data_IF_669828376264
#
_entry.id   IF_669828376264
#
_cell.length_a   1.000
_cell.length_b   1.000
_cell.length_c   1.000
_cell.angle_alpha   90.00
_cell.angle_beta   90.00
_cell.angle_gamma   90.00
#
_symmetry.space_group_name_H-M   'P 1'
#
loop_
_entity.id
_entity.type
_entity.pdbx_description
1 polymer ?
#
# COMPACT_ATOMS: atom_id res chain seq x y z
N UNK A 1 4.03 11.08 -10.63
CA UNK A 1 3.13 10.30 -9.85
C UNK A 1 1.88 9.97 -11.14
N UNK A 2 2.08 10.89 -11.72
CA UNK A 2 0.56 11.22 -12.70
C UNK A 2 1.55 10.88 -14.50
N UNK A 3 2.44 10.54 -14.24
CA UNK A 3 2.80 9.59 -15.55
C UNK A 3 3.15 8.11 -15.79
N UNK A 4 3.63 7.97 -16.65
CA UNK A 4 3.62 6.69 -17.75
C UNK A 4 4.65 5.22 -16.31
N UNK A 5 4.10 4.66 -15.84
CA UNK A 5 4.79 3.98 -14.30
C UNK A 5 3.46 3.29 -13.42
N UNK A 6 4.00 2.51 -12.65
CA UNK A 6 3.47 1.48 -12.41
C UNK A 6 2.97 0.44 -12.92
N UNK A 7 1.50 0.09 -12.81
CA UNK A 7 1.00 -0.53 -13.15
C UNK A 7 0.25 -0.01 -14.75
N UNK A 8 0.54 1.00 -15.01
CA UNK A 8 0.61 1.55 -16.79
C UNK A 8 1.51 1.29 -17.33
N UNK A 9 3.17 1.42 -16.99
CA UNK A 9 3.84 0.84 -17.50
C UNK A 9 3.51 -0.18 -17.62
N UNK A 10 3.62 -1.83 -17.00
CA UNK A 10 3.20 -2.79 -16.82
C UNK A 10 2.42 -3.40 -17.34
N UNK A 11 1.16 -2.56 -18.48
CA UNK A 11 0.32 -2.77 -19.32
C UNK A 11 0.65 -2.82 -20.24
N UNK A 12 1.77 -1.82 -20.60
CA UNK A 12 2.24 -0.98 -21.50
C UNK A 12 3.18 -2.01 -22.42
N UNK A 13 4.28 -2.62 -21.30
CA UNK A 13 5.32 -3.19 -21.44
C UNK A 13 5.26 -4.41 -20.39
N UNK A 14 4.17 -6.07 -20.51
CA UNK A 14 3.79 -6.80 -19.57
C UNK A 14 5.49 -7.51 -19.29
N UNK A 15 6.28 -7.50 -19.74
CA UNK A 15 8.07 -8.13 -19.97
C UNK A 15 8.18 -7.61 -18.88
N UNK A 16 8.22 -6.25 -17.82
CA UNK A 16 8.76 -5.87 -16.95
C UNK A 16 7.87 -6.00 -15.81
N UNK A 17 6.77 -6.46 -15.77
CA UNK A 17 5.98 -7.39 -14.71
C UNK A 17 6.48 -8.68 -14.53
N UNK A 18 6.28 -9.04 -15.73
CA UNK A 18 7.18 -10.72 -15.76
C UNK A 18 8.35 -10.97 -15.67
N UNK A 19 9.36 -9.84 -15.69
CA UNK A 19 10.78 -9.97 -15.53
C UNK A 19 10.51 -9.70 -13.84
N UNK A 20 10.13 -8.91 -13.16
CA UNK A 20 10.11 -8.37 -11.84
C UNK A 20 9.46 -9.35 -11.30
N UNK A 21 8.14 -10.35 -11.23
CA UNK A 21 7.45 -11.84 -10.66
C UNK A 21 8.05 -12.39 -10.47
N UNK A 22 9.23 -13.22 -11.60
CA UNK A 22 10.17 -13.96 -12.02
C UNK A 22 11.23 -13.93 -11.33
N UNK A 23 11.87 -12.79 -10.90
CA UNK A 23 13.09 -12.71 -10.10
C UNK A 23 12.61 -12.60 -8.46
N UNK A 24 11.31 -11.90 -8.17
CA UNK A 24 10.47 -12.35 -7.06
C UNK A 24 10.65 -13.39 -6.90
N UNK A 25 9.72 -14.55 -7.37
CA UNK A 25 9.42 -15.66 -7.31
C UNK A 25 10.53 -16.57 -7.23
N UNK A 26 11.70 -16.81 -7.71
CA UNK A 26 12.81 -17.78 -8.38
C UNK A 26 13.65 -17.17 -6.61
N UNK A 27 13.78 -15.76 -6.35
CA UNK A 27 14.27 -15.65 -4.77
C UNK A 27 13.97 -16.60 -3.45
N UNK A 28 12.17 -16.21 -3.84
CA UNK A 28 11.59 -17.58 -3.10
C UNK A 28 11.76 -19.17 -3.19
N UNK A 29 11.74 -19.02 -4.50
CA UNK A 29 11.97 -20.50 -4.59
C UNK A 29 13.74 -21.22 -4.02
N UNK A 30 14.46 -20.20 -4.54
CA UNK A 30 16.08 -20.82 -3.99
C UNK A 30 15.72 -20.40 -2.20
N UNK A 31 15.13 -19.83 -1.64
CA UNK A 31 15.45 -19.69 0.09
C UNK A 31 14.22 -21.26 0.36
N UNK A 32 13.41 -21.24 0.01
CA UNK A 32 11.94 -22.55 -0.28
C UNK A 32 13.55 -24.04 0.06
N UNK A 33 14.11 -24.45 -1.23
CA UNK A 33 14.96 -25.41 -0.97
C UNK A 33 16.01 -25.38 -0.31
N UNK A 34 16.40 -23.93 0.51
CA UNK A 34 17.72 -23.79 1.58
C UNK A 34 16.58 -24.29 2.67
N UNK A 35 15.73 -24.84 2.75
CA UNK A 35 14.64 -24.74 4.44
C UNK A 35 14.30 -24.03 4.46
N UNK A 36 13.92 -22.53 4.30
CA UNK A 36 13.76 -21.05 4.77
C UNK A 36 11.80 -21.24 4.50
N UNK A 37 11.14 -20.32 5.08
CA UNK A 37 9.52 -20.55 4.73
C UNK A 37 9.19 -18.92 4.21
N UNK A 38 10.32 -18.36 3.01
CA UNK A 38 9.81 -17.19 2.49
C UNK A 38 7.77 -16.90 2.21
N UNK A 39 7.56 -15.79 2.16
CA UNK A 39 6.14 -15.43 2.11
C UNK A 39 6.44 -14.09 1.85
N UNK A 40 6.42 -14.00 0.44
CA UNK A 40 6.62 -13.17 -0.74
C UNK A 40 5.27 -12.47 -0.55
N UNK A 41 5.05 -10.73 -0.56
CA UNK A 41 3.83 -10.07 -1.06
C UNK A 41 4.10 -9.21 -2.20
N UNK A 42 3.37 -9.50 -3.71
CA UNK A 42 4.07 -8.81 -4.69
C UNK A 42 2.37 -7.92 -4.96
N UNK A 43 2.98 -6.29 -4.63
CA UNK A 43 1.96 -5.11 -4.55
C UNK A 43 2.23 -4.71 -5.46
N UNK A 44 0.85 -4.34 -6.55
CA UNK A 44 1.01 -3.74 -7.65
C UNK A 44 0.66 -2.34 -7.46
N UNK A 45 1.51 -1.56 -7.94
CA UNK A 45 1.27 -0.01 -7.40
C UNK A 45 0.71 0.91 -8.77
N UNK A 46 -0.22 2.21 -8.41
CA UNK A 46 -1.03 3.17 -9.10
C UNK A 46 -2.13 2.55 -9.69
N UNK A 47 -2.36 1.19 -8.90
CA UNK A 47 -4.03 0.67 -9.90
C UNK A 47 -5.21 2.05 -9.56
N UNK A 48 -5.98 1.59 -10.43
CA UNK A 48 -6.90 2.88 -10.51
C UNK A 48 -8.30 2.07 -10.77
N UNK A 49 -8.41 0.88 -11.63
CA UNK A 49 -9.69 0.34 -11.93
C UNK A 49 -9.15 -1.41 -11.13
N UNK A 50 -10.41 -1.99 -11.15
CA UNK A 50 -9.72 -3.57 -10.96
C UNK A 50 -9.52 -4.28 -12.06
N UNK A 51 -9.54 -4.13 -13.20
CA UNK A 51 -8.71 -4.79 -14.59
C UNK A 51 -7.44 -4.22 -14.94
N UNK A 52 -7.37 -2.91 -14.67
CA UNK A 52 -5.64 -2.91 -14.17
C UNK A 52 -4.79 -4.05 -13.26
N UNK A 53 -5.46 -3.91 -12.24
CA UNK A 53 -5.51 -4.92 -11.62
C UNK A 53 -5.23 -6.60 -11.62
N UNK A 54 -6.53 -6.62 -12.28
CA UNK A 54 -6.54 -8.40 -13.11
C UNK A 54 -5.52 -8.56 -13.88
N UNK A 55 -5.46 -7.86 -14.44
CA UNK A 55 -4.00 -8.02 -15.96
C UNK A 55 -2.93 -8.25 -15.48
N UNK A 56 -2.70 -7.72 -14.48
CA UNK A 56 -0.78 -7.26 -13.80
C UNK A 56 -0.68 -8.62 -12.81
N UNK A 57 -1.92 -9.11 -12.26
CA UNK A 57 -2.26 -9.95 -11.17
C UNK A 57 -2.27 -12.06 -12.25
N UNK A 58 -2.52 -11.55 -13.27
CA UNK A 58 -2.36 -12.66 -14.05
C UNK A 58 -1.10 -13.03 -14.73
N UNK A 59 -0.74 -11.87 -15.18
CA UNK A 59 0.47 -11.73 -15.62
C UNK A 59 1.88 -12.57 -14.60
N UNK A 60 1.20 -11.88 -12.89
CA UNK A 60 2.43 -12.65 -12.29
C UNK A 60 2.40 -13.95 -11.48
N UNK A 61 0.98 -14.07 -11.64
CA UNK A 61 0.48 -15.71 -11.22
C UNK A 61 0.91 -16.93 -12.38
N UNK A 62 0.86 -16.39 -13.85
CA UNK A 62 1.29 -17.22 -14.74
C UNK A 62 2.88 -17.29 -14.74
N UNK A 63 3.38 -16.17 -14.31
CA UNK A 63 4.82 -16.04 -13.97
C UNK A 63 5.60 -16.87 -12.85
N UNK A 64 4.52 -17.03 -12.05
CA UNK A 64 4.79 -18.00 -10.52
C UNK A 64 4.94 -19.24 -11.26
N UNK A 65 3.33 -19.54 -11.68
CA UNK A 65 3.64 -21.22 -11.96
C UNK A 65 4.73 -21.41 -12.64
N UNK A 66 5.03 -20.92 -13.75
CA UNK A 66 6.17 -21.34 -15.22
C UNK A 66 7.63 -21.49 -14.10
N UNK A 67 7.99 -20.49 -12.86
CA UNK A 67 8.60 -20.53 -12.04
C UNK A 67 8.80 -21.78 -11.21
N UNK A 68 7.52 -21.98 -10.42
CA UNK A 68 7.20 -23.51 -9.95
C UNK A 68 7.75 -24.47 -10.47
N UNK A 69 7.22 -24.84 -11.72
CA UNK A 69 7.23 -25.62 -12.75
C UNK A 69 8.84 -26.00 -12.84
N UNK A 70 9.61 -24.84 -13.37
CA UNK A 70 11.16 -25.28 -13.79
C UNK A 70 12.23 -25.26 -12.22
N UNK A 71 11.47 -24.70 -11.12
CA UNK A 71 12.25 -25.43 -9.54
C UNK A 71 11.95 -26.44 -9.20
N UNK A 72 10.73 -26.71 -9.08
CA UNK A 72 10.11 -28.38 -8.47
C UNK A 72 9.64 -27.93 -7.06
N UNK A 73 9.13 -26.58 -7.01
CA UNK A 73 9.15 -26.05 -5.56
C UNK A 73 7.88 -25.39 -5.84
N UNK A 74 6.70 -25.40 -4.98
CA UNK A 74 5.96 -24.34 -4.99
C UNK A 74 6.24 -23.13 -3.30
N UNK A 75 5.89 -21.72 -3.52
CA UNK A 75 6.14 -20.79 -2.51
C UNK A 75 5.03 -20.07 -2.15
N UNK A 76 4.34 -19.71 -0.91
CA UNK A 76 2.58 -19.04 -0.84
C UNK A 76 3.23 -17.72 -0.65
N UNK A 77 2.61 -16.94 -1.92
CA UNK A 77 2.45 -15.45 -1.85
C UNK A 77 1.46 -14.83 -2.22
N UNK A 78 1.05 -14.04 -1.76
CA UNK A 78 -0.16 -13.21 -1.91
C UNK A 78 -0.01 -11.65 -2.98
N UNK A 79 -0.86 -11.45 -4.38
CA UNK A 79 -0.92 -10.67 -4.96
C UNK A 79 -1.60 -9.94 -4.14
N UNK A 80 -1.36 -8.48 -4.40
CA UNK A 80 -2.16 -7.18 -3.63
C UNK A 80 -1.81 -6.08 -4.57
N UNK A 81 -2.65 -4.63 -4.26
CA UNK A 81 -2.24 -3.62 -5.13
C UNK A 81 -1.86 -2.55 -3.44
N UNK A 82 -1.43 -1.69 -3.93
CA UNK A 82 -1.56 0.05 -3.06
C UNK A 82 -2.93 0.93 -3.88
N UNK A 83 -3.35 1.59 -2.34
CA UNK A 83 -4.70 2.46 -2.38
C UNK A 83 -3.95 3.27 -2.46
N UNK A 84 -3.70 4.26 -3.36
CA UNK A 84 -3.05 5.65 -3.24
C UNK A 84 -3.60 6.35 -4.32
N UNK A 85 -4.73 5.90 -5.32
CA UNK A 85 -5.20 6.71 -6.34
C UNK A 85 -6.64 7.10 -5.42
N UNK A 86 -7.54 8.35 -5.46
CA UNK A 86 -8.59 8.48 -4.86
C UNK A 86 -9.55 7.44 -5.41
N UNK A 87 -9.47 7.06 -6.68
CA UNK A 87 -10.84 6.26 -7.19
C UNK A 87 -10.42 4.89 -6.61
N UNK A 88 -9.35 4.83 -6.54
CA UNK A 88 -9.34 3.06 -6.09
C UNK A 88 -9.65 3.42 -4.78
N UNK A 89 -9.93 3.90 -3.95
CA UNK A 89 -10.03 3.88 -3.18
C UNK A 89 -12.06 3.89 -2.58
N UNK A 90 -11.98 4.73 -3.81
CA UNK A 90 -14.18 4.74 -4.00
C UNK A 90 -14.56 3.47 -4.49
N UNK A 91 -13.61 3.00 -4.94
CA UNK A 91 -14.28 1.84 -5.95
C UNK A 91 -13.54 0.09 -5.01
N UNK A 92 -12.95 0.53 -3.76
CA UNK A 92 -12.48 -0.77 -3.24
C UNK A 92 -12.90 -1.99 -3.17
N UNK A 93 -14.08 -1.96 -2.83
CA UNK A 93 -14.65 -3.04 -3.01
C UNK A 93 -14.45 -4.01 -4.46
N UNK A 94 -14.66 -3.56 -4.92
CA UNK A 94 -14.58 -4.27 -6.69
C UNK A 94 -12.90 -4.44 -7.14
N UNK A 95 -11.79 -3.52 -6.26
CA UNK A 95 -10.33 -4.10 -6.45
C UNK A 95 -10.14 -5.32 -5.65
N UNK A 96 -11.00 -5.21 -4.41
CA UNK A 96 -10.85 -6.11 -3.46
C UNK A 96 -11.39 -7.70 -3.77
N UNK A 97 -11.87 -7.98 -4.62
CA UNK A 97 -12.22 -9.29 -5.78
C UNK A 97 -10.97 -9.86 -6.17
N UNK A 98 -9.71 -9.00 -6.41
CA UNK A 98 -8.87 -9.35 -6.95
C UNK A 98 -7.52 -9.77 -6.25
N UNK A 99 -7.82 -8.18 -5.41
CA UNK A 99 -6.45 -8.58 -4.11
C UNK A 99 -6.75 -9.20 -2.97
N UNK A 100 -5.30 -9.45 -2.21
CA UNK A 100 -5.37 -9.98 -1.48
C UNK A 100 -4.53 -9.56 -0.37
N UNK A 101 -4.09 -8.54 -0.43
CA UNK A 101 -4.21 -7.15 0.53
C UNK A 101 -4.52 -5.78 -0.43
N UNK A 102 -4.61 -4.98 0.72
CA UNK A 102 -4.34 -3.27 0.20
C UNK A 102 -3.21 -2.52 0.89
N UNK A 103 -2.05 -1.85 0.50
CA UNK A 103 -1.53 -1.00 1.19
C UNK A 103 -1.68 0.30 0.67
N UNK A 104 -2.25 1.24 2.01
CA UNK A 104 -2.20 2.49 1.37
C UNK A 104 -1.47 3.42 1.06
N UNK A 105 -1.25 4.01 0.08
CA UNK A 105 0.21 4.71 -0.44
C UNK A 105 -0.56 6.31 0.10
N UNK A 106 -0.01 6.41 1.38
CA UNK A 106 -0.32 7.88 1.67
C UNK A 106 -0.26 9.25 1.52
N UNK A 107 1.44 8.71 0.68
CA UNK A 107 2.10 9.95 0.24
C UNK A 107 1.34 10.50 -0.82
N UNK A 108 1.12 9.50 -1.99
CA UNK A 108 0.21 10.07 -3.29
C UNK A 108 -0.86 10.00 -3.01
N UNK A 109 -2.02 9.67 -2.71
CA UNK A 109 -3.25 9.48 -1.90
C UNK A 109 -3.27 11.37 -1.63
N UNK A 110 -2.37 11.70 -0.41
CA UNK A 110 -2.28 12.80 -0.13
C UNK A 110 -1.87 13.98 -1.22
N UNK A 111 -1.22 13.84 -1.81
CA UNK A 111 -0.74 14.62 -3.23
C UNK A 111 -2.07 14.74 -4.57
N UNK A 112 -3.00 13.80 -4.24
CA UNK A 112 -4.41 13.63 -5.48
C UNK A 112 -5.32 14.24 -4.54
N UNK A 113 -5.67 14.10 -3.09
CA UNK A 113 -6.37 14.76 -2.56
C UNK A 113 -6.45 15.73 -2.22
N UNK A 114 -4.83 16.53 -2.25
CA UNK A 114 -4.90 18.08 -1.73
C UNK A 114 -4.60 18.53 -3.29
N UNK A 115 -4.13 18.38 -4.29
CA UNK A 115 -4.11 18.91 -5.46
C UNK A 115 -2.46 19.50 -5.20
N UNK A 116 -1.82 18.90 -4.37
CA UNK A 116 -0.13 19.30 -4.36
C UNK A 116 0.47 18.21 -4.74
N UNK A 117 1.35 18.77 -6.02
CA UNK A 117 2.84 18.14 -6.09
C UNK A 117 3.79 18.24 -4.60
N UNK A 118 4.18 16.81 -4.16
CA UNK A 118 4.99 16.53 -3.04
C UNK A 118 6.58 17.50 -3.37
N UNK A 119 6.93 17.59 -4.49
CA UNK A 119 8.08 18.26 -5.15
C UNK A 119 8.10 19.84 -4.98
N UNK A 120 6.72 20.36 -5.80
CA UNK A 120 6.53 21.54 -5.36
C UNK A 120 5.98 22.15 -3.87
N UNK A 121 5.18 21.60 -3.11
CA UNK A 121 5.22 21.78 -1.72
C UNK A 121 5.65 22.75 -0.93
N UNK A 122 7.11 22.59 -0.98
CA UNK A 122 7.56 23.06 0.19
C UNK A 122 8.01 24.52 -0.41
N UNK A 123 7.49 25.00 -1.70
CA UNK A 123 7.18 26.14 -2.04
C UNK A 123 6.15 27.35 -0.79
N UNK A 124 5.08 26.73 -0.61
CA UNK A 124 3.97 27.57 -0.01
C UNK A 124 3.59 26.41 1.52
N UNK A 125 3.86 25.34 1.70
CA UNK A 125 3.52 24.85 3.10
C UNK A 125 3.71 25.40 4.05
N UNK A 126 5.21 25.93 4.03
CA UNK A 126 5.60 26.65 5.35
C UNK A 126 4.96 28.24 5.46
N UNK A 127 4.17 28.92 4.19
CA UNK A 127 3.49 29.83 4.61
C UNK A 127 2.44 29.56 4.84
N UNK A 128 1.12 28.14 4.96
CA UNK A 128 0.52 27.72 5.37
C UNK A 128 0.25 27.36 6.79
N UNK A 129 0.89 26.89 7.19
CA UNK A 129 1.47 26.43 8.46
C UNK A 129 1.60 27.52 8.77
N UNK A 130 2.32 28.82 8.58
CA UNK A 130 2.62 29.56 9.45
C UNK A 130 1.36 31.02 9.67
N UNK A 131 0.50 30.72 8.84
CA UNK A 131 -0.69 31.66 8.57
C UNK A 131 -2.11 31.04 9.42
N UNK A 132 -1.80 29.68 9.82
CA UNK A 132 -2.60 28.49 10.51
C UNK A 132 -3.35 27.76 9.47
N UNK A 133 -3.59 28.12 8.18
CA UNK A 133 -4.41 27.29 7.30
C UNK A 133 -4.52 26.15 7.19
N UNK A 134 -3.15 25.58 7.65
CA UNK A 134 -2.85 24.09 7.65
C UNK A 134 -2.33 23.58 9.02
N UNK A 135 -2.43 22.84 10.21
CA UNK A 135 -2.10 23.05 11.03
C UNK A 135 -0.38 22.26 11.58
N UNK A 136 -0.16 21.29 10.30
CA UNK A 136 1.22 20.44 9.86
C UNK A 136 1.25 20.40 8.53
N UNK A 137 2.38 19.46 7.87
CA UNK A 137 2.93 19.55 6.62
C UNK A 137 1.41 17.99 6.63
N UNK A 138 0.77 18.12 5.66
CA UNK A 138 -0.18 16.94 5.55
C UNK A 138 0.96 15.85 4.79
N UNK A 139 2.57 15.71 4.58
CA UNK A 139 2.82 14.70 3.83
C UNK A 139 3.57 14.19 5.11
N UNK A 140 3.85 14.61 6.36
CA UNK A 140 4.75 13.99 7.49
C UNK A 140 3.51 13.58 8.60
N UNK A 141 2.53 14.53 8.41
CA UNK A 141 1.27 13.96 9.57
C UNK A 141 -0.04 13.62 8.39
N UNK A 142 -0.83 12.52 8.80
CA UNK A 142 -1.99 11.98 8.13
C UNK A 142 -2.98 13.14 8.05
N UNK A 143 -3.62 13.69 7.03
CA UNK A 143 -4.19 14.29 7.08
C UNK A 143 -5.64 13.70 7.56
N UNK A 144 -6.41 13.24 8.43
CA UNK A 144 -7.33 12.03 9.00
C UNK A 144 -8.83 13.00 8.48
N UNK A 145 -9.36 14.55 8.11
CA UNK A 145 -10.38 14.93 7.67
C UNK A 145 -10.71 15.05 6.60
N UNK A 146 -9.45 14.31 5.29
CA UNK A 146 -9.70 14.63 3.76
C UNK A 146 -8.93 13.40 3.34
N UNK A 147 -7.92 13.03 3.70
CA UNK A 147 -7.62 11.65 3.20
C UNK A 147 -7.98 10.29 4.42
N UNK A 148 -7.89 10.87 5.94
CA UNK A 148 -8.58 9.61 6.35
C UNK A 148 -9.59 8.98 5.94
N UNK A 149 -10.59 10.10 5.86
CA UNK A 149 -11.75 9.42 5.05
C UNK A 149 -11.62 8.75 3.76
N UNK A 150 -10.64 9.03 2.76
CA UNK A 150 -10.66 8.14 1.32
C UNK A 150 -9.83 6.93 2.23
N UNK A 151 -9.10 6.60 3.00
CA UNK A 151 -8.19 5.60 3.46
C UNK A 151 -9.41 4.39 4.31
N UNK A 152 -10.10 5.24 5.13
CA UNK A 152 -11.18 4.06 5.61
C UNK A 152 -12.36 4.32 5.00
N UNK A 153 -12.92 4.47 3.87
CA UNK A 153 -13.24 4.22 3.09
C UNK A 153 -13.22 3.10 2.30
N UNK A 154 -11.72 2.83 2.10
CA UNK A 154 -11.38 2.20 1.40
C UNK A 154 -11.30 0.57 1.99
N UNK A 155 -10.66 1.05 3.19
CA UNK A 155 -10.70 -0.17 3.84
C UNK A 155 -12.13 -0.92 4.50
N UNK A 156 -13.29 0.04 4.45
CA UNK A 156 -14.51 -0.96 4.84
C UNK A 156 -15.26 -1.45 3.52
N UNK A 157 -15.04 -0.65 2.49
CA UNK A 157 -15.42 -1.09 1.17
C UNK A 157 -14.47 -2.52 0.94
N UNK A 158 -13.06 -2.60 0.74
CA UNK A 158 -12.30 -3.56 0.55
C UNK A 158 -12.71 -4.95 1.62
N UNK A 159 -12.82 -4.77 2.86
CA UNK A 159 -13.11 -5.52 3.58
C UNK A 159 -14.57 -6.07 3.60
N UNK A 160 -15.64 -5.38 3.14
CA UNK A 160 -16.75 -5.85 3.04
C UNK A 160 -17.01 -6.89 1.72
N UNK A 161 -15.73 -6.50 0.74
CA UNK A 161 -15.88 -7.27 -0.46
C UNK A 161 -15.35 -8.49 -0.30
N UNK A 162 -14.23 -8.48 0.67
CA UNK A 162 -13.02 -9.79 1.11
C UNK A 162 -12.74 -9.55 2.13
N UNK A 163 -13.39 -9.91 3.37
CA UNK A 163 -13.68 -10.39 5.01
C UNK A 163 -12.30 -10.74 5.22
N UNK A 164 -10.97 -11.30 4.53
CA UNK A 164 -9.42 -12.11 4.72
C UNK A 164 -8.51 -10.65 4.37
N UNK A 165 -9.21 -9.94 3.72
CA UNK A 165 -8.61 -8.88 3.03
C UNK A 165 -7.41 -8.23 4.24
N UNK A 166 -6.06 -8.26 4.09
CA UNK A 166 -5.01 -7.53 4.88
C UNK A 166 -4.89 -6.66 4.49
N UNK A 167 -4.90 -5.47 5.38
CA UNK A 167 -4.61 -3.95 5.40
C UNK A 167 -3.92 -3.29 5.99
N UNK A 168 -2.88 -2.51 5.05
CA UNK A 168 -1.71 -2.11 5.58
C UNK A 168 -1.46 -0.59 5.42
N UNK A 169 -0.37 0.09 5.61
CA UNK A 169 -0.25 1.49 5.32
C UNK A 169 1.39 1.40 5.19
N UNK A 170 1.76 2.33 3.63
CA UNK A 170 3.02 2.55 3.74
C UNK A 170 3.35 4.02 3.76
N UNK A 171 4.50 4.64 2.95
CA UNK A 171 4.97 5.86 3.21
C UNK A 171 5.46 6.83 4.85
N UNK A 172 5.53 7.74 4.38
CA UNK A 172 5.98 8.55 5.59
C UNK A 172 4.98 8.50 7.20
N UNK A 173 3.61 8.52 6.50
CA UNK A 173 2.64 8.52 7.79
C UNK A 173 2.61 7.02 8.86
N UNK A 174 3.27 5.80 8.22
CA UNK A 174 3.57 4.79 9.13
C UNK A 174 4.50 4.40 9.98
N UNK A 175 5.33 5.46 10.27
CA UNK A 175 6.56 6.34 11.46
C UNK A 175 6.18 7.23 11.76
N UNK A 176 4.67 7.80 11.68
CA UNK A 176 4.10 8.94 13.04
C UNK A 176 3.60 8.52 13.52
N UNK A 177 3.17 9.00 14.77
CA UNK A 177 2.45 8.23 16.22
C UNK A 177 0.55 8.37 15.84
N UNK A 178 0.65 9.89 15.33
CA UNK A 178 -1.00 9.95 15.46
C UNK A 178 -1.67 9.36 14.04
N UNK A 179 -1.08 9.16 13.33
CA UNK A 179 -0.94 8.19 12.15
C UNK A 179 -1.13 7.35 12.16
N UNK A 180 -0.34 6.64 12.82
CA UNK A 180 0.05 4.96 13.29
C UNK A 180 -1.65 4.76 14.41
N UNK A 181 -1.85 5.55 15.24
CA UNK A 181 -3.02 5.44 16.47
C UNK A 181 -4.35 5.53 15.20
N UNK A 182 -4.31 6.33 14.08
CA UNK A 182 -5.19 6.72 13.37
C UNK A 182 -5.16 4.95 12.67
N UNK A 183 -4.28 4.42 12.20
CA UNK A 183 -4.09 3.19 11.33
C UNK A 183 -4.66 1.79 12.34
N UNK A 184 -4.87 1.79 13.18
CA UNK A 184 -5.14 0.97 14.46
C UNK A 184 -6.75 1.56 14.81
N UNK A 185 -7.56 2.40 14.76
CA UNK A 185 -8.74 2.98 14.47
C UNK A 185 -9.57 2.35 13.13
N UNK A 186 -8.88 2.26 12.35
CA UNK A 186 -9.52 1.85 11.41
C UNK A 186 -9.55 0.38 10.53
N UNK A 187 -8.51 -0.44 11.41
CA UNK A 187 -8.62 -1.72 11.92
C UNK A 187 -7.21 -2.61 10.91
N UNK A 188 -6.44 -1.64 10.90
CA UNK A 188 -5.30 -1.95 9.79
C UNK A 188 -4.33 -3.02 10.30
N UNK A 189 -3.68 -4.18 9.64
CA UNK A 189 -3.10 -5.27 9.89
C UNK A 189 -1.72 -4.79 10.64
N UNK A 190 -1.09 -3.72 9.79
CA UNK A 190 0.49 -3.33 9.89
C UNK A 190 0.47 -2.22 9.42
N UNK A 191 1.86 -1.44 10.04
CA UNK A 191 2.15 -0.40 9.27
C UNK A 191 3.85 -0.32 8.88
N UNK A 192 4.11 -0.10 7.86
CA UNK A 192 5.45 0.08 7.58
C UNK A 192 5.70 1.16 7.25
N UNK A 193 7.22 1.78 7.87
CA UNK A 193 8.13 2.57 7.99
C UNK A 193 9.71 2.37 8.02
N UNK A 194 10.23 3.57 8.00
CA UNK A 194 11.41 3.76 7.59
C UNK A 194 12.60 2.30 9.37
N UNK A 195 13.20 2.14 9.13
CA UNK A 195 13.80 1.41 10.08
C UNK A 195 13.99 2.00 11.06
N UNK A 196 14.42 3.60 11.16
CA UNK A 196 14.70 4.10 12.16
C UNK A 196 13.87 5.06 12.98
N UNK A 197 12.10 5.05 12.42
CA UNK A 197 10.99 5.05 13.15
C UNK A 197 10.45 3.59 13.49
N UNK A 198 10.88 2.76 13.49
CA UNK A 198 10.21 0.96 13.99
C UNK A 198 10.19 1.43 15.31
N UNK A 199 10.87 1.55 16.32
CA UNK A 199 10.51 2.22 17.85
C UNK A 199 9.74 2.90 17.91
N UNK A 200 9.18 3.74 17.61
CA UNK A 200 8.26 5.33 17.12
C UNK A 200 6.64 4.81 17.15
N UNK A 201 6.99 3.97 16.15
CA UNK A 201 5.63 3.12 15.21
C UNK A 201 5.39 2.07 16.78
N UNK A 202 6.38 1.36 17.18
CA UNK A 202 5.87 0.19 18.00
C UNK A 202 5.10 0.70 19.28
N UNK A 203 5.58 1.99 19.52
CA UNK A 203 4.93 2.37 20.73
C UNK A 203 4.06 3.22 19.97
N UNK A 204 3.49 4.03 18.94
CA UNK A 204 2.26 4.35 19.18
C UNK A 204 1.22 3.48 18.56
N UNK A 205 1.71 2.55 18.48
CA UNK A 205 0.51 1.29 18.52
C UNK A 205 0.59 0.60 20.08
N UNK A 206 1.21 0.46 20.39
CA UNK A 206 1.27 -0.05 22.12
C UNK A 206 0.13 0.81 22.79
N UNK A 207 0.40 2.47 22.40
CA UNK A 207 -0.33 3.56 23.26
C UNK A 207 -1.77 2.86 22.68
N UNK A 208 -2.19 3.15 21.19
CA UNK A 208 -3.38 2.34 20.40
C UNK A 208 -3.95 1.42 21.45
N UNK A 209 -3.66 0.59 21.34
CA UNK A 209 -4.18 -0.76 22.31
C UNK A 209 -4.63 -0.51 23.54
N UNK A 210 -3.69 0.27 24.14
CA UNK A 210 -3.78 0.74 25.60
C UNK A 210 -5.18 1.95 25.45
N UNK A 211 -5.17 2.71 24.82
CA UNK A 211 -6.32 3.75 24.87
C UNK A 211 -7.79 3.20 24.74
N UNK A 212 -7.87 1.91 23.61
CA UNK A 212 -8.84 1.13 23.22
C UNK A 212 -9.59 0.15 24.40
N UNK A 213 -8.72 0.12 25.34
CA UNK A 213 -9.17 -0.58 26.80
C UNK A 213 -9.83 0.24 27.75
N UNK A 214 -9.95 1.30 27.67
CA UNK A 214 -10.75 2.25 28.38
C UNK A 214 -12.08 2.63 27.99
#
# INVERSE_FOLDING_TARGET
MLGHRGCRLGITYPEITEMQARAIIEAACNLKLKGLNPKPEIMVPLVGTVKELRQQANIIRCTADVVFAEKGVKVDYMVGTMIEIPRAALTADQIAEVAEFFSFGTNDLTQMTFGYSRDDAGKFLPEYIKKGILKTDPFAVLDQEGVGQLVQMGAQKGRSANSKLKLGICGEHGGEPSSVIFCDKVGMDYVSCSPFRVPIARLAAARAAVEDKK
#
